data_IF_274643965312
#
_entry.id   IF_274643965312
#
_cell.length_a   1.000
_cell.length_b   1.000
_cell.length_c   1.000
_cell.angle_alpha   90.00
_cell.angle_beta   90.00
_cell.angle_gamma   90.00
#
_symmetry.space_group_name_H-M   'P 1'
#
loop_
_entity.id
_entity.type
_entity.pdbx_description
1 polymer ?
#
# COMPACT_ATOMS: atom_id res chain seq x y z
N UNK A 1 -7.13 41.92 -34.58
CA UNK A 1 -7.46 41.59 -32.84
C UNK A 1 -8.08 40.78 -32.96
N UNK A 2 -7.40 39.36 -32.95
CA UNK A 2 -8.78 38.25 -33.29
C UNK A 2 -7.69 37.03 -32.80
N UNK A 3 -7.54 36.75 -31.02
CA UNK A 3 -6.97 35.33 -30.95
C UNK A 3 -7.62 34.95 -29.80
N UNK A 4 -8.95 33.64 -29.80
CA UNK A 4 -9.51 33.28 -29.71
C UNK A 4 -8.97 31.84 -28.85
N UNK A 5 -7.88 31.70 -28.08
CA UNK A 5 -7.07 30.64 -27.18
C UNK A 5 -8.29 29.54 -27.35
N UNK A 6 -8.62 28.26 -27.60
CA UNK A 6 -9.32 27.23 -27.33
C UNK A 6 -8.80 26.18 -26.47
N UNK A 7 -8.41 26.39 -25.21
CA UNK A 7 -8.63 25.57 -23.97
C UNK A 7 -8.78 23.91 -24.34
N UNK A 8 -9.17 23.39 -25.28
CA UNK A 8 -9.26 21.89 -25.31
C UNK A 8 -8.87 21.28 -23.86
N UNK A 9 -9.09 21.02 -22.67
CA UNK A 9 -8.93 20.61 -21.45
C UNK A 9 -9.12 18.76 -21.75
N UNK A 10 -8.05 18.31 -22.48
CA UNK A 10 -7.90 16.76 -22.41
C UNK A 10 -7.66 16.29 -21.18
N UNK A 11 -8.04 15.55 -20.28
CA UNK A 11 -7.58 15.21 -19.34
C UNK A 11 -7.86 13.33 -19.71
N UNK A 12 -6.91 13.38 -19.89
CA UNK A 12 -6.86 11.58 -20.17
C UNK A 12 -5.64 11.24 -19.23
N UNK A 13 -5.66 10.23 -18.27
CA UNK A 13 -4.94 9.12 -17.40
C UNK A 13 -3.45 9.22 -18.27
N UNK A 14 -2.59 8.70 -17.42
CA UNK A 14 -1.46 8.16 -17.62
C UNK A 14 -0.89 8.19 -16.11
N UNK A 15 -1.20 6.93 -15.28
CA UNK A 15 -0.82 6.91 -14.00
C UNK A 15 0.53 5.88 -14.19
N UNK A 16 1.78 6.46 -14.44
CA UNK A 16 2.98 5.87 -13.89
C UNK A 16 2.98 5.53 -12.39
N UNK A 17 3.05 4.71 -12.25
CA UNK A 17 3.47 4.16 -10.87
C UNK A 17 4.80 4.79 -10.81
N UNK A 18 5.12 6.07 -10.26
CA UNK A 18 6.29 6.77 -9.72
C UNK A 18 6.77 6.18 -8.54
N UNK A 19 8.19 4.54 -8.61
CA UNK A 19 8.36 4.27 -7.22
C UNK A 19 8.96 5.48 -6.70
N UNK A 20 8.45 6.32 -5.77
CA UNK A 20 8.78 7.40 -4.67
C UNK A 20 9.38 6.48 -3.32
N UNK A 21 10.68 7.38 -3.45
CA UNK A 21 11.44 7.21 -1.98
C UNK A 21 10.45 8.10 -0.73
N UNK A 22 10.48 7.91 0.91
CA UNK A 22 9.95 8.39 1.36
C UNK A 22 9.91 10.04 1.30
N UNK A 23 10.81 10.54 1.37
CA UNK A 23 11.19 11.73 1.00
C UNK A 23 9.72 12.52 0.43
N UNK A 24 8.66 11.98 -0.63
CA UNK A 24 8.04 12.56 -1.50
C UNK A 24 7.10 12.76 -1.26
N UNK A 25 6.77 11.35 -0.10
CA UNK A 25 5.61 11.49 0.26
C UNK A 25 4.81 12.68 0.84
N UNK A 26 3.31 12.82 0.93
CA UNK A 26 2.98 14.11 1.46
C UNK A 26 2.98 13.83 2.71
N UNK A 27 3.41 14.97 3.36
CA UNK A 27 3.40 14.93 5.16
C UNK A 27 2.55 14.41 5.88
N UNK A 28 1.13 14.53 5.69
CA UNK A 28 0.08 14.09 6.66
C UNK A 28 0.00 12.42 6.70
N UNK A 29 0.67 11.62 5.30
CA UNK A 29 0.82 10.41 5.18
C UNK A 29 1.68 9.82 6.12
N UNK A 30 3.42 10.74 6.08
CA UNK A 30 4.60 9.97 6.89
C UNK A 30 4.01 10.49 8.47
N UNK A 31 3.32 11.41 9.11
CA UNK A 31 2.48 11.36 10.25
C UNK A 31 1.54 10.18 10.47
N UNK A 32 0.31 9.91 9.42
CA UNK A 32 0.06 9.15 9.83
C UNK A 32 0.76 7.37 10.14
N UNK A 33 1.83 7.05 8.93
CA UNK A 33 2.27 5.62 8.99
C UNK A 33 2.80 5.57 10.14
N UNK A 34 3.85 6.52 10.67
CA UNK A 34 4.57 6.33 11.69
C UNK A 34 3.85 6.48 12.99
N UNK A 35 2.59 7.10 13.02
CA UNK A 35 1.37 6.41 14.27
C UNK A 35 0.81 5.08 14.05
N UNK A 36 0.69 4.54 12.74
CA UNK A 36 0.17 3.81 12.22
C UNK A 36 1.37 2.04 12.67
N UNK A 37 2.19 2.41 12.92
CA UNK A 37 3.17 1.70 13.28
C UNK A 37 3.74 1.58 14.44
N UNK A 38 3.20 2.56 15.37
CA UNK A 38 4.07 2.93 16.33
C UNK A 38 2.48 2.60 17.75
N UNK A 39 1.52 2.86 17.61
CA UNK A 39 0.28 2.53 18.25
C UNK A 39 -0.93 1.69 17.06
N UNK A 40 -0.85 0.60 18.61
CA UNK A 40 -1.58 -0.56 18.03
C UNK A 40 -3.42 -0.56 17.64
N UNK A 41 -3.45 0.56 18.74
CA UNK A 41 -4.78 0.57 19.20
C UNK A 41 -5.41 1.53 17.68
N UNK A 42 -4.53 3.04 17.52
CA UNK A 42 -4.91 3.53 16.25
C UNK A 42 -4.62 2.82 14.63
N UNK A 43 -3.45 1.74 14.67
CA UNK A 43 -3.00 0.60 13.77
C UNK A 43 -5.07 0.37 13.18
N UNK A 44 -5.39 -0.04 14.37
CA UNK A 44 -6.79 -1.03 14.18
C UNK A 44 -7.63 -0.22 14.15
N UNK A 45 -8.05 0.73 14.27
CA UNK A 45 -9.15 1.65 14.03
C UNK A 45 -8.60 2.49 13.02
N UNK A 46 -7.16 2.57 12.26
CA UNK A 46 -7.65 3.09 10.56
C UNK A 46 -7.10 1.83 10.25
N UNK A 47 -8.22 0.76 10.32
CA UNK A 47 -8.08 -0.08 9.24
C UNK A 47 -9.67 -0.27 8.75
N UNK A 48 -9.95 -0.40 7.55
CA UNK A 48 -11.46 -0.57 7.17
C UNK A 48 -11.31 -2.23 7.08
N UNK A 49 -12.16 -2.93 8.49
CA UNK A 49 -12.31 -4.09 8.56
C UNK A 49 -13.81 -4.44 7.77
N UNK A 50 -14.15 -5.17 7.38
CA UNK A 50 -13.15 -6.60 6.56
C UNK A 50 -12.46 -6.09 5.95
N UNK A 51 -11.31 -6.21 6.00
CA UNK A 51 -10.08 -5.81 5.27
C UNK A 51 -9.82 -6.82 4.12
N UNK A 52 -9.83 -5.99 2.75
CA UNK A 52 -9.58 -7.43 1.91
C UNK A 52 -7.98 -7.49 1.59
N UNK A 53 -7.67 -8.50 1.15
CA UNK A 53 -6.40 -8.51 1.05
C UNK A 53 -5.87 -10.43 0.68
N UNK A 54 -4.66 -10.60 1.12
CA UNK A 54 -4.50 -12.41 0.63
C UNK A 54 -3.45 -12.47 1.60
N UNK A 55 -3.57 -13.84 2.77
CA UNK A 55 -3.47 -13.89 3.44
C UNK A 55 -1.50 -14.91 2.65
N UNK A 56 -0.32 -14.40 3.65
CA UNK A 56 1.22 -14.57 3.47
C UNK A 56 1.00 -16.35 2.40
N UNK A 57 1.83 -16.58 1.57
CA UNK A 57 2.20 -17.82 0.78
C UNK A 57 3.11 -18.65 1.15
N UNK A 58 3.54 -19.37 2.03
CA UNK A 58 4.78 -20.48 1.84
C UNK A 58 4.92 -21.71 0.82
N UNK A 59 4.56 -21.17 -0.53
CA UNK A 59 5.46 -21.82 -1.34
C UNK A 59 4.81 -22.09 -2.41
N UNK A 60 5.07 -22.75 -3.51
CA UNK A 60 3.96 -23.65 -5.03
C UNK A 60 2.83 -24.24 -4.40
N UNK A 61 1.55 -23.63 -4.41
CA UNK A 61 0.38 -24.50 -3.92
C UNK A 61 -0.70 -23.78 -3.59
N UNK A 62 -0.36 -22.36 -3.07
CA UNK A 62 -1.28 -21.23 -2.40
C UNK A 62 -1.72 -20.74 -4.29
N UNK A 63 -2.73 -22.10 -4.39
CA UNK A 63 -3.69 -21.12 -5.32
C UNK A 63 -4.22 -19.85 -5.24
N UNK A 64 -4.27 -18.95 -5.96
CA UNK A 64 -4.63 -17.54 -6.18
C UNK A 64 -6.21 -18.41 -6.08
N UNK A 65 -6.94 -18.59 -4.77
CA UNK A 65 -8.10 -18.70 -5.00
C UNK A 65 -8.72 -17.56 -5.33
N UNK A 66 -9.71 -17.75 -6.43
CA UNK A 66 -10.17 -16.73 -7.41
C UNK A 66 -11.40 -15.87 -6.20
N UNK A 67 -11.55 -16.37 -4.54
CA UNK A 67 -12.17 -15.59 -3.90
C UNK A 67 -11.66 -14.51 -3.29
N UNK A 68 -12.02 -13.75 -3.13
CA UNK A 68 -11.55 -12.74 -2.41
C UNK A 68 -11.70 -12.83 -0.76
N UNK A 69 -10.26 -12.67 -0.67
CA UNK A 69 -9.91 -12.75 1.18
C UNK A 69 -9.73 -11.58 1.72
N UNK A 70 -10.35 -11.96 2.69
CA UNK A 70 -10.76 -10.37 4.23
C UNK A 70 -10.36 -11.00 5.15
N UNK A 71 -9.05 -10.30 5.90
CA UNK A 71 -8.90 -10.12 7.04
C UNK A 71 -9.92 -9.44 8.03
N UNK A 72 -10.05 -10.57 9.17
CA UNK A 72 -10.93 -9.78 10.53
C UNK A 72 -9.94 -9.22 11.03
N UNK A 73 -10.63 -8.22 12.13
CA UNK A 73 -10.27 -7.45 13.15
C UNK A 73 -9.72 -8.59 14.31
N UNK A 74 -10.33 -9.61 14.62
CA UNK A 74 -9.72 -10.48 15.25
C UNK A 74 -8.72 -11.10 15.34
N UNK A 75 -8.10 -11.75 13.84
CA UNK A 75 -7.21 -12.29 13.24
C UNK A 75 -6.06 -11.00 13.14
N UNK A 76 -6.37 -10.14 13.17
CA UNK A 76 -5.38 -9.04 12.18
C UNK A 76 -4.25 -9.11 13.37
N UNK A 77 -3.19 -9.47 12.76
CA UNK A 77 -1.62 -9.12 13.92
C UNK A 77 -1.14 -7.34 13.59
N UNK A 78 -0.83 -7.17 14.67
CA UNK A 78 -0.36 -5.62 14.72
C UNK A 78 0.90 -5.73 14.17
N UNK A 79 1.10 -4.97 12.77
CA UNK A 79 2.03 -4.45 11.85
C UNK A 79 3.05 -3.07 12.75
N UNK A 80 4.59 -3.57 12.75
CA UNK A 80 5.15 -2.57 13.53
C UNK A 80 6.89 -1.83 12.30
N UNK A 81 7.54 -1.26 12.40
CA UNK A 81 8.53 -0.13 11.50
C UNK A 81 9.09 -1.73 11.54
N UNK A 82 9.57 -1.96 9.76
CA UNK A 82 10.35 -2.65 9.40
C UNK A 82 11.80 -2.22 10.32
N UNK A 83 12.59 -2.87 11.02
CA UNK A 83 13.64 -2.52 11.49
C UNK A 83 14.24 -3.59 11.14
N UNK A 84 15.20 -3.20 9.94
CA UNK A 84 15.48 -4.90 9.06
C UNK A 84 16.90 -4.51 9.44
N UNK A 85 17.87 -4.46 9.99
CA UNK A 85 19.45 -4.25 10.32
C UNK A 85 19.85 -5.02 9.38
N UNK A 86 20.02 -6.01 9.19
CA UNK A 86 20.64 -6.50 8.00
C UNK A 86 19.96 -6.38 6.35
N UNK A 87 19.13 -5.58 6.69
CA UNK A 87 18.72 -4.93 4.96
C UNK A 87 18.66 -5.80 4.07
N UNK A 88 18.03 -7.05 4.39
CA UNK A 88 17.12 -8.08 3.83
C UNK A 88 15.87 -7.81 3.04
N UNK A 89 15.28 -6.98 3.82
CA UNK A 89 13.75 -6.13 2.73
C UNK A 89 14.19 -4.68 2.06
N UNK A 90 13.92 -4.90 0.76
CA UNK A 90 13.63 -3.37 0.47
C UNK A 90 12.27 -2.96 0.36
N UNK A 91 12.13 -2.41 0.87
CA UNK A 91 10.26 -1.19 0.31
C UNK A 91 10.75 0.13 0.26
N UNK A 92 9.61 -0.05 -0.79
CA UNK A 92 9.58 1.57 -1.39
C UNK A 92 7.49 1.40 -1.00
N UNK A 93 7.52 3.21 -1.67
CA UNK A 93 6.06 3.84 -2.12
C UNK A 93 5.95 4.13 -3.17
N UNK A 94 4.49 3.37 -4.07
CA UNK A 94 4.02 3.90 -5.17
C UNK A 94 2.79 4.69 -4.51
N UNK A 95 2.68 6.02 -5.32
CA UNK A 95 1.94 7.18 -5.23
C UNK A 95 0.73 7.15 -6.53
N UNK A 96 -0.55 6.34 -6.26
CA UNK A 96 -1.45 5.64 -7.11
C UNK A 96 -2.34 6.83 -7.37
N UNK A 97 -2.65 7.99 -6.43
CA UNK A 97 -3.19 8.81 -6.17
C UNK A 97 -2.96 9.93 -5.17
N UNK A 98 -3.45 11.08 -5.23
CA UNK A 98 -3.38 12.50 -4.18
C UNK A 98 -3.91 11.91 -2.83
N UNK A 99 -4.80 10.58 -2.84
CA UNK A 99 -5.30 9.64 -1.77
C UNK A 99 -5.01 8.55 -1.83
N UNK A 100 -4.35 7.71 -3.00
CA UNK A 100 -4.31 6.38 -2.64
C UNK A 100 -2.35 6.26 -2.53
N UNK A 101 -1.98 5.84 -1.74
CA UNK A 101 -0.24 5.04 -1.80
C UNK A 101 -0.54 3.28 -1.39
N UNK A 102 0.65 3.16 -2.14
CA UNK A 102 0.60 1.59 -1.97
C UNK A 102 2.40 2.02 -1.22
N UNK A 103 2.31 0.94 0.03
CA UNK A 103 3.60 0.29 0.45
C UNK A 103 4.02 -0.74 -0.08
N UNK A 104 5.17 -1.31 -0.96
CA UNK A 104 5.80 -2.73 -1.08
C UNK A 104 6.73 -3.07 -0.35
N UNK A 105 7.23 -4.05 0.28
CA UNK A 105 7.85 -4.50 0.89
C UNK A 105 8.70 -5.79 0.21
N UNK A 106 9.79 -6.04 -0.35
CA UNK A 106 10.18 -7.03 -1.17
C UNK A 106 11.20 -8.11 -0.52
N UNK A 107 11.54 -9.00 -0.21
CA UNK A 107 12.67 -9.45 0.97
C UNK A 107 13.56 -9.72 -0.58
N UNK A 108 14.92 -9.74 -0.25
CA UNK A 108 15.89 -9.59 -1.03
C UNK A 108 16.33 -10.65 -1.41
N UNK A 109 16.80 -10.97 -2.36
CA UNK A 109 17.29 -12.42 -2.98
C UNK A 109 15.87 -13.50 -3.42
N UNK A 110 15.00 -12.97 -3.08
CA UNK A 110 13.56 -13.57 -3.41
C UNK A 110 12.80 -13.12 -4.19
N UNK A 111 11.84 -13.62 -5.03
CA UNK A 111 10.61 -13.29 -5.24
C UNK A 111 8.78 -13.02 -4.40
N UNK A 112 9.50 -12.62 -3.24
CA UNK A 112 8.67 -12.45 -1.52
C UNK A 112 7.70 -11.33 -1.95
N UNK A 113 6.91 -10.43 -2.22
CA UNK A 113 6.61 -9.61 -1.76
C UNK A 113 5.50 -9.34 -0.54
N UNK A 114 5.37 -8.38 -0.23
CA UNK A 114 4.37 -7.88 0.63
C UNK A 114 3.83 -6.21 0.24
N UNK A 115 2.39 -6.40 0.24
CA UNK A 115 1.64 -4.98 -0.07
C UNK A 115 0.76 -4.08 0.99
N UNK A 116 0.75 -3.19 0.83
CA UNK A 116 -0.25 -2.25 1.72
C UNK A 116 -0.43 -1.27 0.77
N UNK A 117 -2.27 -0.90 0.97
CA UNK A 117 -3.03 -0.16 -0.29
C UNK A 117 -3.69 0.58 1.25
N UNK A 118 -3.06 2.18 1.25
CA UNK A 118 -3.87 3.31 2.03
C UNK A 118 -4.84 4.18 1.12
N UNK A 119 -5.34 4.63 1.85
CA UNK A 119 -6.49 5.42 0.78
C UNK A 119 -6.54 6.79 2.46
N UNK A 120 -6.56 7.89 1.59
CA UNK A 120 -7.15 8.95 2.20
C UNK A 120 -8.90 9.05 1.99
N UNK A 121 -9.34 9.11 3.31
CA UNK A 121 -10.71 9.31 3.32
C UNK A 121 -10.81 10.64 3.97
N UNK A 122 -11.82 11.19 4.58
CA UNK A 122 -12.42 12.25 4.87
C UNK A 122 -12.27 12.64 6.34
N UNK A 123 -11.76 11.37 7.74
CA UNK A 123 -11.36 11.23 8.47
C UNK A 123 -9.75 11.30 8.32
N UNK A 124 -9.10 10.66 7.60
CA UNK A 124 -7.70 10.48 7.70
C UNK A 124 -7.44 9.23 6.53
N UNK A 125 -5.85 8.63 6.61
CA UNK A 125 -5.50 7.20 5.87
C UNK A 125 -6.51 6.29 6.76
N UNK A 126 -6.31 5.33 5.88
CA UNK A 126 -6.78 3.86 6.27
C UNK A 126 -6.26 2.94 5.49
N UNK A 127 -5.93 1.74 6.01
CA UNK A 127 -5.49 0.88 5.73
C UNK A 127 -6.84 -0.05 4.78
N UNK A 128 -6.48 -0.28 3.61
CA UNK A 128 -7.64 -0.59 2.68
C UNK A 128 -7.30 -2.20 2.11
N UNK A 129 -6.33 -2.20 1.71
CA UNK A 129 -5.71 -3.46 1.37
C UNK A 129 -4.63 -4.05 2.01
N UNK A 130 -4.30 -5.71 2.74
CA UNK A 130 -3.52 -5.78 2.67
C UNK A 130 -3.17 -7.21 2.41
N UNK A 131 -1.90 -7.07 1.84
CA UNK A 131 -1.37 -8.80 0.79
C UNK A 131 -0.06 -8.84 2.00
N UNK A 132 0.27 -10.21 2.43
CA UNK A 132 1.09 -10.85 3.54
C UNK A 132 2.31 -10.86 2.69
N UNK A 133 3.28 -11.81 2.62
CA UNK A 133 4.22 -11.70 1.92
C UNK A 133 4.32 -13.49 1.09
N UNK A 134 4.08 -13.35 -0.18
CA UNK A 134 3.72 -14.17 -0.84
C UNK A 134 4.83 -13.57 -2.47
N UNK A 135 4.70 -14.46 -3.22
CA UNK A 135 5.36 -14.42 -4.54
C UNK A 135 4.62 -13.62 -5.37
N UNK A 136 5.01 -12.75 -6.19
CA UNK A 136 4.07 -11.98 -7.03
C UNK A 136 4.80 -12.30 -8.41
N UNK A 137 3.49 -12.61 -9.55
CA UNK A 137 3.62 -12.82 -10.99
C UNK A 137 3.71 -11.55 -11.53
N UNK A 138 4.47 -10.87 -11.59
CA UNK A 138 4.94 -9.64 -11.97
C UNK A 138 4.72 -10.11 -13.71
N UNK A 139 3.31 -10.05 -14.41
CA UNK A 139 3.30 -10.48 -16.13
C UNK A 139 3.89 -9.68 -16.58
#
# INVERSE_FOLDING_TARGET
MAEGCNTKAGSTTTKEADTVSADTLPGDFSAFFDRFHEDSIYQVEHIMFPLEGLPASTGDGDTLTSNRYFWQKADWKIHRHINDPGQNFENWFEVMDARVIEHWIQMKGTNLYMRRRFAKLDDGWYLIYYQGLRPVNRE
#
